data_IF_055897112483
#
_entry.id   IF_055897112483
#
_cell.length_a   1.000
_cell.length_b   1.000
_cell.length_c   1.000
_cell.angle_alpha   90.00
_cell.angle_beta   90.00
_cell.angle_gamma   90.00
#
_symmetry.space_group_name_H-M   'P 1'
#
loop_
_entity.id
_entity.type
_entity.pdbx_description
1 polymer ?
#
# COMPACT_ATOMS: atom_id res chain seq x y z
N UNK A 1 -53.81 -13.30 -91.96
CA UNK A 1 -52.75 -12.18 -91.12
C UNK A 1 -53.92 -11.35 -90.74
N UNK A 2 -53.86 -11.91 -89.12
CA UNK A 2 -53.93 -10.93 -88.52
C UNK A 2 -53.57 -11.35 -86.98
N UNK A 3 -52.82 -10.61 -86.28
CA UNK A 3 -51.78 -10.64 -84.77
C UNK A 3 -52.49 -10.45 -83.59
N UNK A 4 -53.02 -11.09 -82.70
CA UNK A 4 -53.68 -10.96 -81.66
C UNK A 4 -52.68 -11.28 -80.39
N UNK A 5 -52.17 -10.68 -79.81
CA UNK A 5 -50.90 -11.31 -78.74
C UNK A 5 -51.96 -11.39 -77.61
N UNK A 6 -51.94 -12.64 -76.90
CA UNK A 6 -52.40 -12.71 -75.52
C UNK A 6 -51.72 -11.32 -74.11
N UNK A 7 -52.72 -10.72 -74.27
CA UNK A 7 -52.91 -9.79 -73.31
C UNK A 7 -52.54 -10.50 -71.56
N UNK A 8 -51.68 -10.01 -70.79
CA UNK A 8 -51.26 -10.63 -69.71
C UNK A 8 -52.27 -9.56 -68.87
N UNK A 9 -52.69 -9.74 -67.85
CA UNK A 9 -53.97 -9.02 -66.96
C UNK A 9 -52.69 -8.41 -65.98
N UNK A 10 -53.08 -6.83 -65.93
CA UNK A 10 -52.08 -5.81 -64.89
C UNK A 10 -52.32 -5.70 -63.61
N UNK A 11 -52.55 -6.82 -63.05
CA UNK A 11 -53.80 -6.88 -61.50
C UNK A 11 -52.40 -7.46 -60.42
N UNK A 12 -51.43 -7.31 -60.33
CA UNK A 12 -51.32 -7.37 -58.73
C UNK A 12 -50.09 -6.45 -58.42
N UNK A 13 -50.35 -5.23 -58.26
CA UNK A 13 -49.24 -4.49 -56.93
C UNK A 13 -49.89 -4.29 -56.29
N UNK A 14 -49.66 -5.22 -55.06
CA UNK A 14 -49.67 -4.90 -53.84
C UNK A 14 -48.90 -3.62 -53.55
N UNK A 15 -49.81 -2.71 -52.88
CA UNK A 15 -49.19 -1.72 -52.00
C UNK A 15 -48.19 -2.38 -50.88
N UNK A 16 -47.29 -2.46 -51.08
CA UNK A 16 -46.35 -3.27 -49.64
C UNK A 16 -46.26 -2.12 -48.51
N UNK A 17 -46.68 -1.48 -47.51
CA UNK A 17 -46.27 -0.79 -46.91
C UNK A 17 -44.49 -0.21 -46.77
N UNK A 18 -44.31 0.41 -47.28
CA UNK A 18 -42.62 1.09 -47.12
C UNK A 18 -42.19 1.38 -45.96
N UNK A 19 -42.79 0.55 -44.50
CA UNK A 19 -42.27 0.76 -43.08
C UNK A 19 -41.75 -0.45 -42.46
N UNK A 20 -40.80 -1.25 -42.98
CA UNK A 20 -40.14 -2.27 -42.50
C UNK A 20 -38.63 -2.27 -42.33
N UNK A 21 -38.02 -0.82 -42.96
CA UNK A 21 -36.58 -0.95 -43.07
C UNK A 21 -36.29 0.12 -41.38
N UNK A 22 -37.23 0.71 -40.49
CA UNK A 22 -37.02 1.07 -39.70
C UNK A 22 -37.11 0.39 -38.11
N UNK A 23 -37.38 -0.90 -38.41
CA UNK A 23 -37.30 -1.64 -37.35
C UNK A 23 -35.86 -2.78 -37.06
N UNK A 24 -34.82 -2.77 -37.79
CA UNK A 24 -34.20 -3.74 -38.22
C UNK A 24 -33.07 -2.59 -37.76
N UNK A 25 -32.82 -1.34 -38.59
CA UNK A 25 -31.57 -0.64 -38.46
C UNK A 25 -31.16 -0.31 -36.92
N UNK A 26 -32.31 0.50 -36.32
CA UNK A 26 -32.02 1.04 -35.33
C UNK A 26 -31.75 -0.12 -34.13
N UNK A 27 -32.13 -1.27 -34.07
CA UNK A 27 -31.62 -2.34 -33.27
C UNK A 27 -30.38 -3.07 -33.59
N UNK A 28 -29.74 -2.76 -35.04
CA UNK A 28 -28.84 -3.48 -34.71
C UNK A 28 -27.52 -1.98 -34.12
N UNK A 29 -27.95 -0.67 -34.12
CA UNK A 29 -27.09 0.51 -33.65
C UNK A 29 -27.29 0.62 -32.40
N UNK A 30 -28.38 0.29 -32.10
CA UNK A 30 -28.67 -0.44 -30.01
C UNK A 30 -27.80 -1.19 -29.91
N UNK A 31 -27.54 -2.84 -30.15
CA UNK A 31 -26.85 -3.92 -29.99
C UNK A 31 -25.40 -3.28 -30.17
N UNK A 32 -24.88 -2.62 -31.16
CA UNK A 32 -23.45 -2.32 -31.30
C UNK A 32 -23.08 -1.45 -30.13
N UNK A 33 -23.88 -0.58 -29.89
CA UNK A 33 -23.42 0.75 -29.01
C UNK A 33 -23.96 -0.35 -27.35
N UNK A 34 -24.72 -0.82 -27.12
CA UNK A 34 -24.63 -1.53 -25.98
C UNK A 34 -23.63 -2.52 -25.62
N UNK A 35 -22.90 -2.94 -26.84
CA UNK A 35 -22.12 -3.92 -26.72
C UNK A 35 -20.54 -3.58 -26.88
N UNK A 36 -20.44 -2.11 -27.41
CA UNK A 36 -19.39 -1.02 -26.40
C UNK A 36 -19.05 -0.85 -25.63
N UNK A 37 -20.54 -0.45 -24.85
CA UNK A 37 -20.69 0.16 -24.01
C UNK A 37 -20.12 -0.65 -22.64
N UNK A 38 -20.16 -1.86 -22.79
CA UNK A 38 -20.61 -3.39 -22.12
C UNK A 38 -18.74 -3.05 -21.93
N UNK A 39 -18.48 -3.35 -23.32
CA UNK A 39 -16.60 -3.74 -23.63
C UNK A 39 -15.93 -2.30 -22.89
N UNK A 40 -15.76 -1.08 -22.57
CA UNK A 40 -15.59 0.03 -22.08
C UNK A 40 -15.75 -0.05 -20.52
N UNK A 41 -16.96 -0.36 -20.07
CA UNK A 41 -17.36 -0.45 -18.49
C UNK A 41 -16.43 -1.66 -18.41
N UNK A 42 -16.31 -2.82 -18.93
CA UNK A 42 -15.90 -3.81 -18.13
C UNK A 42 -14.34 -3.95 -18.37
N UNK A 43 -13.80 -2.96 -19.39
CA UNK A 43 -12.04 -2.63 -19.31
C UNK A 43 -11.58 -1.67 -18.30
N UNK A 44 -13.20 -0.71 -17.84
CA UNK A 44 -12.69 0.24 -17.02
C UNK A 44 -12.89 -0.35 -15.57
N UNK A 45 -13.41 -1.14 -15.26
CA UNK A 45 -13.63 -1.95 -14.03
C UNK A 45 -12.39 -3.09 -13.99
N UNK A 46 -11.43 -3.46 -14.95
CA UNK A 46 -10.16 -3.89 -14.68
C UNK A 46 -9.38 -3.17 -14.50
N UNK A 47 -9.28 -1.92 -14.83
CA UNK A 47 -8.05 -0.79 -14.55
C UNK A 47 -8.53 -0.38 -13.29
N UNK A 48 -9.86 0.09 -13.03
CA UNK A 48 -9.66 0.04 -11.49
C UNK A 48 -9.27 -0.72 -10.77
N UNK A 49 -9.86 -2.13 -11.04
CA UNK A 49 -9.00 -3.14 -9.66
C UNK A 49 -7.60 -3.18 -9.99
N UNK A 50 -7.17 -2.79 -11.08
CA UNK A 50 -5.47 -3.10 -11.06
C UNK A 50 -4.91 -1.80 -10.80
N UNK A 51 -5.03 -0.68 -10.98
CA UNK A 51 -5.03 0.67 -10.06
C UNK A 51 -5.37 0.33 -8.78
N UNK A 52 -6.05 -0.18 -8.06
CA UNK A 52 -6.40 -0.10 -6.52
C UNK A 52 -5.07 -1.27 -6.19
N UNK A 53 -4.80 -2.26 -6.82
CA UNK A 53 -4.22 -3.16 -6.13
C UNK A 53 -2.37 -2.07 -6.34
N UNK A 54 -2.18 -1.81 -7.26
CA UNK A 54 -0.92 -1.40 -7.45
C UNK A 54 -0.82 -0.22 -6.35
N UNK A 55 -1.79 0.68 -5.78
CA UNK A 55 -1.86 1.88 -4.67
C UNK A 55 -1.46 0.99 -4.25
N UNK A 56 -2.19 -0.28 -3.47
CA UNK A 56 -1.92 -0.74 -2.29
C UNK A 56 -0.67 -1.26 -1.70
N UNK A 57 -0.24 -1.86 -3.05
CA UNK A 57 1.24 -2.61 -2.90
C UNK A 57 2.75 -1.40 -2.40
N UNK A 58 2.29 -0.65 -3.37
CA UNK A 58 2.53 1.34 -3.40
C UNK A 58 3.19 1.43 -1.62
N UNK A 59 1.18 1.59 -1.43
CA UNK A 59 1.72 2.00 0.28
C UNK A 59 2.10 1.21 1.13
N UNK A 60 2.24 -0.38 1.18
CA UNK A 60 2.73 -0.82 1.50
C UNK A 60 4.21 -0.81 1.91
N UNK A 61 4.76 -1.21 0.47
CA UNK A 61 6.13 -0.66 0.01
C UNK A 61 7.18 0.49 0.46
N UNK A 62 5.99 1.37 0.72
CA UNK A 62 6.60 2.88 1.49
C UNK A 62 6.36 2.68 3.07
N UNK A 63 5.54 2.36 3.43
CA UNK A 63 5.35 1.67 4.78
C UNK A 63 6.50 0.70 5.46
N UNK A 64 6.88 0.02 4.58
CA UNK A 64 7.87 -0.88 5.44
C UNK A 64 9.37 -0.42 5.27
N UNK A 65 9.26 0.38 3.91
CA UNK A 65 10.89 1.28 3.81
C UNK A 65 10.71 2.14 4.98
N UNK A 66 9.94 3.09 5.72
CA UNK A 66 9.49 4.04 6.71
C UNK A 66 10.35 3.21 7.91
N UNK A 67 9.66 1.80 7.81
CA UNK A 67 10.12 1.64 9.26
C UNK A 67 11.68 1.28 9.10
N UNK A 68 11.98 0.35 7.77
CA UNK A 68 13.42 -0.03 7.78
C UNK A 68 14.13 1.15 7.89
N UNK A 69 14.15 2.33 7.04
CA UNK A 69 15.05 3.61 7.73
C UNK A 69 14.99 3.64 8.99
N UNK A 70 14.09 4.18 9.57
CA UNK A 70 13.37 4.52 11.12
C UNK A 70 14.68 3.55 12.56
N UNK A 71 14.63 1.81 11.93
CA UNK A 71 15.23 0.88 12.70
C UNK A 71 16.50 1.21 12.49
N UNK A 72 17.04 1.12 11.09
CA UNK A 72 17.99 1.59 10.49
C UNK A 72 19.22 3.00 11.35
N UNK A 73 18.27 3.96 11.40
CA UNK A 73 18.75 5.07 11.87
C UNK A 73 19.31 4.58 13.31
N UNK A 74 18.23 4.00 14.05
CA UNK A 74 18.13 3.90 15.70
C UNK A 74 18.73 2.99 16.07
N UNK A 75 19.40 2.41 15.40
CA UNK A 75 20.74 1.06 15.43
C UNK A 75 21.83 1.20 15.19
N UNK A 76 21.79 2.51 14.01
CA UNK A 76 23.53 3.20 13.43
C UNK A 76 23.72 4.30 14.93
N UNK A 77 22.89 4.72 15.73
CA UNK A 77 22.53 5.66 17.14
C UNK A 77 23.49 4.80 17.71
N UNK A 78 22.41 4.16 18.58
CA UNK A 78 22.86 3.02 19.59
C UNK A 78 24.60 2.36 19.25
N UNK A 79 24.69 1.85 18.37
CA UNK A 79 25.83 1.20 17.86
C UNK A 79 27.32 2.10 18.15
N UNK A 80 26.83 3.61 17.34
CA UNK A 80 28.27 4.39 17.53
C UNK A 80 27.87 5.13 19.79
N UNK A 81 26.83 5.13 20.23
CA UNK A 81 26.86 5.59 21.28
C UNK A 81 27.59 4.11 22.70
N UNK A 82 27.43 3.40 22.09
CA UNK A 82 28.33 1.97 22.38
C UNK A 82 29.81 2.20 22.76
N UNK A 83 29.99 3.28 21.86
CA UNK A 83 31.76 3.33 21.52
C UNK A 83 31.97 4.95 21.65
N UNK A 84 31.40 5.06 23.12
CA UNK A 84 31.66 6.83 22.74
C UNK A 84 31.91 6.98 24.14
N UNK A 85 33.22 7.49 24.30
CA UNK A 85 33.92 7.96 25.49
C UNK A 85 33.06 8.61 26.42
N UNK A 86 33.66 8.49 27.77
CA UNK A 86 33.28 8.95 28.89
C UNK A 86 33.52 10.41 28.91
N UNK A 87 32.46 11.42 29.40
CA UNK A 87 32.22 12.97 29.32
C UNK A 87 31.42 12.75 29.89
N UNK A 88 30.68 13.44 31.39
CA UNK A 88 30.33 14.01 31.98
C UNK A 88 29.46 15.17 31.52
N UNK A 89 30.02 16.10 30.73
CA UNK A 89 29.81 16.88 30.40
C UNK A 89 28.52 16.58 28.87
N UNK A 90 29.10 15.57 28.57
CA UNK A 90 27.80 15.11 27.24
C UNK A 90 26.50 14.24 27.88
N UNK A 91 26.21 14.12 29.20
CA UNK A 91 25.49 13.61 30.01
C UNK A 91 23.99 14.40 29.46
N UNK A 92 23.04 14.15 29.16
CA UNK A 92 21.27 14.79 28.71
C UNK A 92 21.46 15.52 27.39
N UNK A 93 22.86 15.17 26.73
CA UNK A 93 22.88 16.07 25.31
C UNK A 93 23.15 14.66 24.47
N UNK A 94 22.60 13.58 24.74
CA UNK A 94 22.34 12.33 23.78
C UNK A 94 21.36 13.32 22.29
N UNK A 95 20.24 13.88 22.95
CA UNK A 95 19.09 14.68 21.91
C UNK A 95 20.28 15.04 20.40
N UNK A 96 21.03 15.99 21.05
CA UNK A 96 22.03 16.06 19.95
C UNK A 96 22.62 14.92 19.37
N UNK A 97 23.48 14.39 19.80
CA UNK A 97 24.25 12.99 19.18
C UNK A 97 22.99 12.37 18.53
N UNK A 98 21.98 11.82 19.01
CA UNK A 98 21.24 11.29 18.24
C UNK A 98 20.66 11.67 16.40
N UNK A 99 20.47 13.03 16.61
CA UNK A 99 20.02 13.76 15.87
C UNK A 99 21.18 13.91 14.43
N UNK A 100 22.22 13.40 14.77
CA UNK A 100 23.30 13.36 13.63
C UNK A 100 23.09 11.89 12.91
N UNK A 101 22.76 10.87 13.48
CA UNK A 101 22.18 9.69 12.69
C UNK A 101 21.12 9.75 12.06
N UNK A 102 20.31 11.00 11.63
CA UNK A 102 18.99 10.88 11.46
C UNK A 102 17.59 10.71 11.53
N UNK A 103 17.79 10.18 12.97
CA UNK A 103 16.73 9.29 13.93
C UNK A 103 15.39 10.05 13.60
N UNK A 104 15.60 11.77 14.12
CA UNK A 104 13.98 12.26 13.96
C UNK A 104 13.90 12.92 12.70
N UNK A 105 14.45 12.64 11.85
CA UNK A 105 14.04 12.40 10.00
C UNK A 105 13.31 11.32 9.92
N UNK A 106 13.70 10.30 10.18
CA UNK A 106 13.36 9.16 9.76
C UNK A 106 12.25 8.75 10.75
N UNK A 107 12.13 9.28 11.95
CA UNK A 107 10.64 9.46 12.40
C UNK A 107 9.81 10.64 12.09
N UNK A 108 10.07 11.46 11.86
CA UNK A 108 9.24 12.51 10.93
C UNK A 108 8.29 11.87 9.81
N UNK A 109 9.03 10.84 8.83
CA UNK A 109 8.55 10.38 7.95
C UNK A 109 7.84 9.16 8.30
N UNK A 110 8.18 8.25 9.54
CA UNK A 110 7.29 7.64 10.51
C UNK A 110 6.01 8.17 11.03
N UNK A 111 5.76 9.18 10.89
CA UNK A 111 4.75 9.51 11.48
C UNK A 111 4.29 10.46 10.22
N UNK A 112 3.88 10.29 9.14
CA UNK A 112 2.74 10.14 8.11
C UNK A 112 2.89 9.23 7.71
N UNK A 113 3.28 8.06 8.13
CA UNK A 113 2.37 6.44 7.23
C UNK A 113 2.09 5.49 8.80
N UNK A 114 2.82 5.80 9.73
CA UNK A 114 2.73 4.83 10.83
C UNK A 114 1.54 5.21 11.78
N UNK A 115 0.58 4.02 12.30
CA UNK A 115 -0.33 4.18 13.03
C UNK A 115 0.20 4.44 14.49
N UNK A 116 -0.35 5.52 15.32
CA UNK A 116 -0.32 6.33 16.96
C UNK A 116 0.57 4.72 17.68
N UNK A 117 0.11 3.62 17.55
CA UNK A 117 0.62 2.73 18.91
C UNK A 117 1.89 2.16 18.10
N UNK A 118 2.38 3.12 17.00
CA UNK A 118 3.82 2.04 16.62
C UNK A 118 4.84 3.64 16.70
N UNK A 119 4.29 4.69 16.12
CA UNK A 119 4.80 5.49 16.83
C UNK A 119 5.19 5.90 18.31
N UNK A 120 4.16 5.69 19.29
CA UNK A 120 4.59 5.73 20.41
C UNK A 120 5.58 4.80 21.27
N UNK A 121 5.45 3.59 20.35
CA UNK A 121 6.90 2.78 20.90
C UNK A 121 8.17 3.15 19.79
N UNK A 122 8.37 3.65 18.75
CA UNK A 122 9.10 4.58 18.24
C UNK A 122 9.46 5.27 19.32
N UNK A 123 8.70 6.51 19.62
CA UNK A 123 9.30 7.52 20.55
C UNK A 123 9.72 6.50 21.82
N UNK A 124 9.17 5.62 22.48
CA UNK A 124 9.96 5.08 23.71
C UNK A 124 11.25 4.37 23.63
N UNK A 125 11.46 3.83 22.41
CA UNK A 125 13.02 3.30 21.87
C UNK A 125 13.73 4.40 21.66
N UNK A 126 13.53 5.43 20.93
CA UNK A 126 14.10 6.59 21.28
C UNK A 126 14.95 6.58 22.38
N UNK A 127 13.44 6.92 23.12
CA UNK A 127 14.33 7.82 24.74
C UNK A 127 15.27 6.28 25.25
N UNK A 128 14.80 5.22 25.24
CA UNK A 128 15.66 4.27 25.50
C UNK A 128 17.02 4.28 25.44
N UNK A 129 17.58 4.71 24.08
CA UNK A 129 18.50 4.96 23.14
C UNK A 129 19.00 5.86 23.70
N UNK A 130 18.62 7.13 24.32
CA UNK A 130 19.07 8.10 25.13
C UNK A 130 19.13 7.59 26.41
N UNK A 131 18.54 6.96 27.01
CA UNK A 131 19.21 6.84 28.25
C UNK A 131 20.30 5.65 28.22
N UNK A 132 20.78 5.23 27.30
CA UNK A 132 21.40 4.30 27.17
C UNK A 132 22.96 4.98 26.88
N UNK A 133 22.60 6.06 26.16
CA UNK A 133 23.63 7.29 25.81
C UNK A 133 24.60 7.61 26.90
N UNK A 134 23.46 8.08 27.82
CA UNK A 134 23.82 9.00 28.95
C UNK A 134 24.38 8.06 30.16
N UNK A 135 23.77 6.77 29.94
CA UNK A 135 24.81 5.65 31.16
C UNK A 135 26.39 5.43 30.58
N UNK A 136 26.19 5.73 29.03
CA UNK A 136 27.80 5.90 28.66
C UNK A 136 28.58 6.59 28.73
N UNK A 137 28.32 7.79 28.83
CA UNK A 137 28.92 9.45 28.67
C UNK A 137 29.05 9.58 30.47
N UNK A 138 28.12 9.03 31.03
CA UNK A 138 28.21 8.93 31.90
C UNK A 138 29.69 7.91 33.04
N UNK A 139 30.11 7.54 32.09
CA UNK A 139 31.30 6.46 32.36
C UNK A 139 30.89 5.25 32.91
N UNK A 140 29.66 4.67 33.06
CA UNK A 140 29.34 3.65 33.97
C UNK A 140 30.16 2.05 32.52
N UNK A 141 30.19 1.21 33.59
CA UNK A 141 31.41 0.48 33.02
C UNK A 141 30.12 -0.84 32.42
N UNK A 142 30.79 -1.64 31.15
CA UNK A 142 29.77 -2.54 31.21
C UNK A 142 28.61 -3.48 32.16
N UNK A 143 29.90 -3.70 33.02
CA UNK A 143 29.10 -4.53 34.01
C UNK A 143 28.37 -3.83 35.45
N UNK A 144 28.20 -2.89 35.15
CA UNK A 144 27.14 -2.17 35.86
C UNK A 144 25.59 -1.82 35.84
N UNK A 145 25.55 -2.09 37.08
CA UNK A 145 23.82 -2.11 36.92
C UNK A 145 23.09 -1.31 35.76
N UNK A 146 23.66 0.20 35.83
CA UNK A 146 23.34 1.43 35.49
C UNK A 146 23.25 0.92 33.70
N UNK A 147 24.57 0.46 33.23
CA UNK A 147 24.73 0.30 32.41
C UNK A 147 23.85 -0.65 31.35
N UNK A 148 23.41 -2.20 32.79
CA UNK A 148 22.93 -3.57 32.11
C UNK A 148 21.47 -3.11 32.17
N UNK A 149 21.03 -2.63 32.98
CA UNK A 149 19.48 -1.90 32.64
C UNK A 149 19.24 -0.69 31.15
N UNK A 150 20.42 0.23 31.19
CA UNK A 150 19.72 1.32 29.96
C UNK A 150 19.83 0.13 29.08
N UNK A 151 21.01 -0.60 28.68
CA UNK A 151 20.96 -1.85 27.38
C UNK A 151 20.23 -2.83 27.52
N UNK A 152 19.14 -3.25 28.34
CA UNK A 152 18.18 -3.88 28.63
C UNK A 152 17.21 -3.54 28.20
N UNK A 153 16.88 -2.08 28.22
CA UNK A 153 15.53 -1.48 28.25
C UNK A 153 15.38 -0.86 26.84
N UNK A 154 16.73 -0.47 26.03
CA UNK A 154 16.91 -0.09 24.44
C UNK A 154 16.49 -1.78 24.10
N UNK A 155 17.07 -2.79 24.38
CA UNK A 155 16.83 -3.78 23.79
C UNK A 155 15.30 -4.58 23.66
N UNK A 156 14.85 -4.12 24.44
CA UNK A 156 13.46 -4.31 24.91
C UNK A 156 12.63 -3.65 24.18
N UNK A 157 13.04 -2.61 24.13
CA UNK A 157 11.81 -1.07 23.69
C UNK A 157 11.85 -1.36 22.32
N UNK A 158 13.15 -1.66 21.62
CA UNK A 158 13.91 -2.12 19.95
C UNK A 158 12.67 -3.10 20.05
N UNK A 159 12.71 -4.30 20.53
CA UNK A 159 11.99 -5.53 20.55
C UNK A 159 10.36 -5.42 20.27
N UNK A 160 9.47 -4.65 21.50
CA UNK A 160 8.18 -4.42 21.13
C UNK A 160 8.03 -3.70 19.94
N UNK A 161 8.50 -2.82 19.34
CA UNK A 161 8.95 -2.02 18.44
C UNK A 161 8.63 -2.72 17.13
N UNK A 162 9.69 -3.38 16.77
CA UNK A 162 9.57 -4.43 15.60
C UNK A 162 8.60 -5.33 15.50
N UNK A 163 7.93 -6.08 16.81
CA UNK A 163 6.91 -7.10 16.65
C UNK A 163 5.77 -6.14 16.42
N UNK A 164 5.29 -4.75 17.13
CA UNK A 164 3.92 -4.13 16.34
C UNK A 164 3.91 -3.90 14.98
N UNK A 165 5.73 -3.02 14.32
CA UNK A 165 5.51 -3.27 12.93
C UNK A 165 5.44 -4.56 11.83
N UNK A 166 5.75 -5.75 12.41
CA UNK A 166 5.70 -6.12 11.75
C UNK A 166 4.15 -7.26 11.97
N UNK A 167 3.36 -7.12 13.39
CA UNK A 167 1.47 -7.16 13.36
C UNK A 167 0.74 -6.36 12.45
N UNK A 168 1.43 -5.28 11.92
CA UNK A 168 1.13 -4.06 11.31
C UNK A 168 0.88 -4.29 9.75
N UNK A 169 2.38 -4.35 9.54
CA UNK A 169 2.37 -5.21 8.14
C UNK A 169 1.42 -6.37 7.52
N UNK A 170 1.47 -7.36 8.77
CA UNK A 170 0.86 -8.42 8.55
C UNK A 170 -0.78 -8.39 8.67
N UNK A 171 -1.27 -7.11 9.06
CA UNK A 171 -3.06 -6.91 9.27
C UNK A 171 -3.12 -6.03 8.02
N UNK A 172 -1.93 -5.64 7.18
CA UNK A 172 -2.02 -4.73 5.97
C UNK A 172 -2.69 -5.68 5.03
N UNK A 173 -1.81 -6.61 4.88
CA UNK A 173 -1.36 -8.50 4.10
C UNK A 173 -2.99 -8.80 4.34
N UNK A 174 -3.70 -9.03 5.57
CA UNK A 174 -4.81 -10.05 5.94
C UNK A 174 -6.19 -8.66 5.17
N UNK A 175 -6.21 -7.60 5.30
CA UNK A 175 -7.31 -6.83 4.84
C UNK A 175 -6.94 -6.61 3.10
N UNK A 176 -6.12 -6.48 2.43
CA UNK A 176 -6.19 -6.65 1.55
C UNK A 176 -6.56 -8.09 0.54
N UNK A 177 -5.95 -9.00 1.60
CA UNK A 177 -6.41 -10.58 0.61
C UNK A 177 -7.71 -11.17 0.70
N UNK A 178 -8.27 -10.38 1.59
CA UNK A 178 -10.01 -10.54 1.18
C UNK A 178 -10.79 -9.77 0.62
N UNK A 179 -9.83 -8.96 -0.52
CA UNK A 179 -10.65 -7.89 -1.10
C UNK A 179 -10.31 -8.58 -2.54
N UNK A 180 -9.51 -9.94 -2.55
CA UNK A 180 -9.48 -10.48 -4.13
C UNK A 180 -10.60 -11.27 -4.44
N UNK A 181 -11.16 -11.70 -5.45
CA UNK A 181 -12.29 -12.34 -5.54
C UNK A 181 -11.46 -13.55 -6.30
N UNK A 182 -11.80 -14.77 -5.04
CA UNK A 182 -10.61 -16.12 -5.78
C UNK A 182 -11.46 -16.32 -7.20
N UNK A 183 -10.10 -16.70 -8.11
CA UNK A 183 -10.91 -16.86 -9.78
C UNK A 183 -11.70 -18.76 -9.37
N UNK A 184 -12.73 -18.60 -9.47
CA UNK A 184 -14.09 -19.99 -9.37
C UNK A 184 -12.76 -20.67 -10.57
N UNK A 185 -11.99 -21.44 -9.92
CA UNK A 185 -11.62 -22.73 -10.60
C UNK A 185 -12.95 -23.25 -11.50
N UNK A 186 -12.52 -23.51 -12.47
CA UNK A 186 -13.30 -24.54 -13.40
C UNK A 186 -12.86 -25.67 -13.23
N UNK A 187 -13.65 -26.82 -12.33
CA UNK A 187 -13.01 -27.92 -13.23
C UNK A 187 -13.87 -28.65 -13.48
N UNK A 188 -13.00 -28.82 -14.55
CA UNK A 188 -12.86 -29.29 -15.78
C UNK A 188 -13.59 -31.14 -15.20
N UNK A 189 -14.73 -31.31 -16.13
CA UNK A 189 -15.49 -32.66 -15.38
C UNK A 189 -14.52 -33.99 -15.54
#
# INVERSE_FOLDING_TARGET
MQQRDASVPRVWRADLPDNLGVGMEWTAVVATAVGTVLGVVSTLVADRIRWRRERSERDRAELRTSFMEYLGALAQARDAFSRAEPSQERVGRGHIAISEYGVYAAQHQLELVAPQPILELARQATLTVLDFHDAVVAGHDADSDEYMNAWRAAREARGRLVEAMQTALRLHDARHGCASPRPASPRAC
#
